data_IF_556487680885
#
_entry.id   IF_556487680885
#
_cell.length_a   1.000
_cell.length_b   1.000
_cell.length_c   1.000
_cell.angle_alpha   90.00
_cell.angle_beta   90.00
_cell.angle_gamma   90.00
#
_symmetry.space_group_name_H-M   'P 1'
#
loop_
_entity.id
_entity.type
_entity.pdbx_description
1 polymer ?
#
# COMPACT_ATOMS: atom_id res chain seq x y z
N UNK A 1 -12.92 2.84 13.17
CA UNK A 1 -12.06 1.29 13.53
C UNK A 1 -10.69 1.14 13.39
N UNK A 2 -10.22 1.97 12.81
CA UNK A 2 -8.67 1.33 12.67
C UNK A 2 -7.81 2.15 14.11
N UNK A 3 -8.14 3.20 14.93
CA UNK A 3 -7.85 3.76 16.01
C UNK A 3 -8.13 3.21 17.06
N UNK A 4 -9.01 2.41 17.38
CA UNK A 4 -9.62 1.12 18.31
C UNK A 4 -8.45 0.07 17.97
N UNK A 5 -8.27 -0.27 16.80
CA UNK A 5 -7.95 -1.38 16.75
C UNK A 5 -5.89 -1.26 16.65
N UNK A 6 -5.50 -0.06 16.45
CA UNK A 6 -4.27 0.38 17.02
C UNK A 6 -3.92 0.63 18.16
N UNK A 7 -5.22 0.54 18.92
CA UNK A 7 -5.15 1.03 20.64
C UNK A 7 -4.95 -0.43 21.26
N UNK A 8 -5.88 -1.33 20.18
CA UNK A 8 -6.21 -2.43 21.23
C UNK A 8 -5.13 -3.50 20.91
N UNK A 9 -4.48 -4.19 19.75
CA UNK A 9 -3.59 -4.93 18.91
C UNK A 9 -2.45 -4.15 18.77
N UNK A 10 -1.60 -3.19 18.82
CA UNK A 10 -0.65 -2.05 18.57
C UNK A 10 -0.87 -1.72 17.49
N UNK A 11 -0.12 -0.89 16.65
CA UNK A 11 -0.04 0.18 15.48
C UNK A 11 0.88 -0.81 14.59
N UNK A 12 1.43 -1.24 14.70
CA UNK A 12 2.66 -2.18 14.09
C UNK A 12 1.42 -3.53 13.44
N UNK A 13 0.88 -4.13 14.15
CA UNK A 13 0.10 -5.06 13.87
C UNK A 13 -1.31 -4.78 13.09
N UNK A 14 -1.80 -3.39 13.49
CA UNK A 14 -2.86 -3.17 12.74
C UNK A 14 -2.45 -2.36 11.04
N UNK A 15 -1.06 -1.61 10.89
CA UNK A 15 -0.21 -1.83 9.53
C UNK A 15 -0.07 -2.81 9.05
N UNK A 16 0.06 -4.08 9.43
CA UNK A 16 0.20 -5.57 8.98
C UNK A 16 -1.15 -5.66 7.75
N UNK A 17 -2.13 -5.67 9.13
CA UNK A 17 -3.79 -5.78 8.84
C UNK A 17 -3.97 -5.54 7.43
N UNK A 18 -4.06 -3.99 7.29
CA UNK A 18 -3.55 -3.18 6.20
C UNK A 18 -3.10 -3.11 5.11
N UNK A 19 -1.91 -3.86 5.18
CA UNK A 19 -1.16 -4.48 3.97
C UNK A 19 -2.24 -5.50 3.81
N UNK A 20 -2.14 -6.31 4.49
CA UNK A 20 -2.82 -7.69 3.88
C UNK A 20 -4.18 -7.51 3.48
N UNK A 21 -5.16 -6.69 3.57
CA UNK A 21 -6.50 -6.45 2.99
C UNK A 21 -5.67 -5.64 1.87
N UNK A 22 -5.29 -4.40 1.19
CA UNK A 22 -4.40 -3.98 0.29
C UNK A 22 -4.24 -5.03 -0.79
N UNK A 23 -3.13 -6.34 -0.16
CA UNK A 23 -3.40 -7.43 -1.32
C UNK A 23 -4.31 -8.23 -1.36
N UNK A 24 -5.04 -8.61 -0.34
CA UNK A 24 -6.02 -8.90 -1.04
C UNK A 24 -7.24 -8.17 -1.85
N UNK A 25 -7.58 -6.94 -2.03
CA UNK A 25 -7.78 -6.07 -3.01
C UNK A 25 -7.44 -5.93 -3.77
N UNK A 26 -5.92 -5.58 -4.02
CA UNK A 26 -5.10 -5.92 -5.17
C UNK A 26 -5.02 -7.26 -5.68
N UNK A 27 -5.63 -7.87 -5.59
CA UNK A 27 -5.58 -9.82 -6.22
C UNK A 27 -7.06 -9.85 -6.73
N UNK A 28 -7.90 -9.47 -6.03
CA UNK A 28 -9.37 -8.68 -6.72
C UNK A 28 -9.59 -8.19 -7.84
N UNK A 29 -8.61 -7.32 -7.56
CA UNK A 29 -9.11 -5.92 -9.07
C UNK A 29 -7.92 -6.63 -9.88
N UNK A 30 -7.22 -7.29 -10.09
CA UNK A 30 -6.44 -7.49 -10.85
C UNK A 30 -7.44 -9.28 -11.83
N UNK A 31 -8.69 -9.85 -10.89
CA UNK A 31 -9.09 -11.30 -11.37
C UNK A 31 -10.51 -10.53 -11.84
N UNK A 32 -11.19 -8.72 -11.55
CA UNK A 32 -12.22 -8.34 -11.55
C UNK A 32 -13.10 -8.55 -13.18
N UNK A 33 -14.59 -8.71 -12.99
CA UNK A 33 -14.95 -8.75 -14.45
C UNK A 33 -15.95 -8.33 -14.27
N UNK A 34 -16.52 -7.28 -13.37
CA UNK A 34 -17.85 -6.84 -13.13
C UNK A 34 -17.88 -5.12 -12.46
N UNK A 35 -18.33 -4.34 -13.23
CA UNK A 35 -18.61 -2.97 -12.72
C UNK A 35 -18.44 -2.65 -11.08
N UNK A 36 -19.74 -3.56 -10.53
CA UNK A 36 -20.04 -3.41 -9.49
C UNK A 36 -19.27 -3.97 -8.49
N UNK A 37 -18.31 -4.67 -8.80
CA UNK A 37 -17.18 -5.70 -7.95
C UNK A 37 -16.20 -4.10 -7.86
N UNK A 38 -15.92 -3.19 -8.62
CA UNK A 38 -14.90 -2.06 -9.48
C UNK A 38 -15.35 -1.18 -8.08
N UNK A 39 -16.60 -0.74 -7.97
CA UNK A 39 -17.43 0.07 -7.17
C UNK A 39 -17.13 -0.46 -5.61
N UNK A 40 -17.65 -1.32 -5.36
CA UNK A 40 -17.36 -2.89 -3.93
C UNK A 40 -15.47 -2.24 -3.75
N UNK A 41 -15.07 -2.34 -4.57
CA UNK A 41 -13.45 -2.30 -4.44
C UNK A 41 -12.97 -0.91 -3.87
N UNK A 42 -13.68 0.00 -4.57
CA UNK A 42 -13.23 1.73 -4.35
C UNK A 42 -13.93 2.33 -3.04
N UNK A 43 -14.89 1.47 -2.74
CA UNK A 43 -15.50 1.84 -1.63
C UNK A 43 -14.65 1.17 -0.65
N UNK A 44 -13.95 0.18 -0.08
CA UNK A 44 -13.45 -1.09 0.64
C UNK A 44 -11.75 0.06 0.77
N UNK A 45 -11.36 0.35 -0.30
CA UNK A 45 -10.05 0.85 -0.85
C UNK A 45 -10.07 2.14 0.47
N UNK A 46 -11.05 3.25 0.11
CA UNK A 46 -11.19 4.50 0.37
C UNK A 46 -11.45 4.69 2.07
N UNK A 47 -12.18 3.59 2.75
CA UNK A 47 -12.34 3.06 4.11
C UNK A 47 -11.15 2.92 4.99
N UNK A 48 -10.35 1.79 4.10
CA UNK A 48 -8.82 1.13 4.91
C UNK A 48 -8.21 2.34 4.98
N UNK A 49 -7.87 3.34 3.59
CA UNK A 49 -6.39 4.05 3.23
C UNK A 49 -6.51 5.68 4.28
N UNK A 50 -7.85 5.72 4.54
CA UNK A 50 -7.54 7.31 5.56
C UNK A 50 -6.98 6.11 7.15
N UNK A 51 -7.81 5.10 7.56
CA UNK A 51 -7.39 4.76 8.80
C UNK A 51 -5.43 3.65 8.32
N UNK A 52 -5.19 3.51 7.60
CA UNK A 52 -3.75 3.41 7.78
C UNK A 52 -2.75 4.40 7.46
N UNK A 53 -3.54 5.25 6.94
CA UNK A 53 -2.43 6.93 6.80
C UNK A 53 -1.96 7.48 8.33
N UNK A 54 -3.40 7.20 8.82
CA UNK A 54 -3.47 7.96 10.19
C UNK A 54 -2.64 7.14 11.23
N UNK A 55 -2.71 5.82 11.30
CA UNK A 55 -1.49 4.86 11.79
C UNK A 55 -0.60 5.07 11.49
N UNK A 56 -0.13 4.87 10.20
CA UNK A 56 1.54 5.18 9.64
C UNK A 56 1.86 6.38 10.04
N UNK A 57 1.21 7.24 10.41
CA UNK A 57 1.80 8.53 10.53
C UNK A 57 1.51 8.48 12.07
N UNK A 58 0.97 8.02 13.18
CA UNK A 58 1.30 7.87 14.20
C UNK A 58 2.19 7.36 15.09
N UNK A 59 2.59 5.53 14.28
CA UNK A 59 3.53 4.95 14.54
C UNK A 59 5.14 5.82 14.26
N UNK A 60 4.72 6.39 12.84
CA UNK A 60 6.25 7.26 12.62
C UNK A 60 6.50 7.85 14.03
N UNK A 61 5.25 8.82 14.11
CA UNK A 61 5.83 9.58 15.23
C UNK A 61 6.36 9.27 16.40
N UNK A 62 6.11 8.31 16.68
CA UNK A 62 6.73 7.27 18.23
C UNK A 62 8.41 6.97 17.34
N UNK A 63 8.80 6.98 16.33
CA UNK A 63 10.13 6.31 15.97
C UNK A 63 10.43 7.37 16.22
N UNK A 64 10.52 9.01 15.95
CA UNK A 64 11.86 9.88 15.50
C UNK A 64 11.57 10.89 17.13
N UNK A 65 12.95 11.12 16.95
CA UNK A 65 13.12 12.42 17.75
C UNK A 65 12.30 13.02 18.59
N UNK A 66 12.44 13.57 19.57
CA UNK A 66 10.93 14.84 19.79
C UNK A 66 11.59 16.21 19.70
N UNK A 67 12.90 16.31 19.53
CA UNK A 67 13.73 17.09 19.52
C UNK A 67 13.57 17.79 17.63
N UNK A 68 13.35 17.16 16.80
CA UNK A 68 13.36 17.39 15.53
C UNK A 68 12.57 16.94 14.35
N UNK A 69 11.18 16.61 15.08
CA UNK A 69 9.61 16.48 14.52
C UNK A 69 9.60 16.81 12.83
N UNK A 70 10.17 18.27 12.91
CA UNK A 70 9.69 18.34 11.32
C UNK A 70 10.77 17.92 10.40
N UNK A 71 11.38 17.70 10.64
CA UNK A 71 12.72 17.26 9.38
C UNK A 71 12.38 16.21 9.27
N UNK A 72 12.02 15.28 10.27
CA UNK A 72 11.42 13.87 9.99
C UNK A 72 10.12 13.80 8.89
N UNK A 73 9.44 14.85 9.57
CA UNK A 73 7.90 14.47 8.93
C UNK A 73 7.93 15.09 7.54
N UNK A 74 9.00 16.01 6.84
CA UNK A 74 9.51 16.56 5.70
C UNK A 74 10.09 15.70 5.17
N UNK A 75 10.61 14.71 5.47
CA UNK A 75 11.35 13.46 4.72
C UNK A 75 10.39 11.86 4.74
N UNK A 76 9.39 12.08 5.23
CA UNK A 76 8.41 10.94 5.38
C UNK A 76 7.30 11.44 4.42
N UNK A 77 6.77 13.01 4.24
CA UNK A 77 6.33 13.71 2.72
C UNK A 77 7.10 13.31 1.98
N UNK A 78 8.22 13.10 1.96
CA UNK A 78 9.06 13.27 0.69
C UNK A 78 9.31 12.03 -0.03
N UNK A 79 9.20 10.77 1.03
CA UNK A 79 8.91 9.84 0.34
C UNK A 79 7.49 9.12 -0.30
N UNK A 80 6.16 10.08 0.89
CA UNK A 80 5.21 9.65 0.15
C UNK A 80 4.59 10.24 -1.39
N UNK A 81 5.46 11.40 -1.80
CA UNK A 81 5.29 12.09 -2.73
C UNK A 81 6.29 11.15 -4.15
N UNK A 82 7.60 10.62 -3.73
CA UNK A 82 7.95 9.54 -4.54
C UNK A 82 7.43 8.18 -4.81
N UNK A 83 7.18 7.60 -3.84
CA UNK A 83 6.05 6.62 -3.54
C UNK A 83 4.95 6.91 -4.71
N UNK A 84 4.25 8.13 -5.08
CA UNK A 84 2.87 8.17 -5.55
C UNK A 84 3.56 8.13 -6.78
N UNK A 85 5.11 8.45 -7.56
CA UNK A 85 5.38 7.70 -8.92
C UNK A 85 6.11 6.86 -9.03
N UNK A 86 6.39 5.63 -8.32
CA UNK A 86 6.77 4.75 -8.44
C UNK A 86 5.91 3.54 -8.84
N UNK A 87 4.22 3.81 -7.95
CA UNK A 87 3.40 3.02 -8.22
C UNK A 87 3.08 3.00 -9.89
N UNK A 88 2.92 4.62 -9.97
CA UNK A 88 2.33 3.80 -11.91
C UNK A 88 3.31 3.92 -12.92
N UNK A 89 4.90 4.43 -12.33
CA UNK A 89 5.74 4.10 -12.89
C UNK A 89 5.98 2.04 -13.30
N UNK A 90 5.59 1.57 -12.05
CA UNK A 90 5.71 0.33 -12.00
C UNK A 90 4.68 -0.36 -13.08
N UNK A 91 3.24 -0.20 -13.27
CA UNK A 91 2.41 -0.18 -13.42
C UNK A 91 2.54 -0.39 -15.39
N UNK A 92 2.82 0.96 -15.15
CA UNK A 92 2.67 1.39 -17.03
C UNK A 92 4.10 0.60 -17.47
N UNK A 93 5.40 0.40 -16.69
CA UNK A 93 5.94 -0.51 -17.18
C UNK A 93 5.78 -1.86 -17.20
N UNK A 94 5.57 -2.69 -16.59
CA UNK A 94 4.93 -4.13 -16.83
C UNK A 94 4.16 -3.79 -17.97
N UNK A 95 2.77 -3.28 -18.06
CA UNK A 95 1.80 -3.49 -19.17
C UNK A 95 2.82 -3.02 -20.06
N UNK A 96 3.19 -1.95 -20.86
CA UNK A 96 4.31 -1.63 -21.78
C UNK A 96 5.19 -3.25 -22.06
N UNK A 97 5.62 -3.63 -21.16
CA UNK A 97 6.71 -5.02 -21.12
C UNK A 97 5.78 -6.09 -21.84
N UNK A 98 4.39 -6.54 -21.17
CA UNK A 98 3.74 -7.12 -21.17
C UNK A 98 2.56 -6.71 -22.51
N UNK A 99 2.22 -5.85 -23.09
CA UNK A 99 1.95 -5.15 -23.97
C UNK A 99 3.53 -5.62 -25.42
N UNK A 100 4.24 -5.24 -25.41
CA UNK A 100 5.67 -5.71 -26.52
C UNK A 100 6.06 -7.31 -26.84
N UNK A 101 5.88 -7.40 -25.28
CA UNK A 101 6.10 -9.24 -25.83
C UNK A 101 5.28 -9.96 -26.19
N UNK A 102 3.90 -9.88 -26.06
CA UNK A 102 2.59 -10.73 -27.10
C UNK A 102 1.93 -10.28 -28.27
N UNK A 103 2.82 -8.77 -28.59
CA UNK A 103 2.13 -8.01 -29.56
C UNK A 103 2.21 -8.85 -30.56
N UNK A 104 1.92 -9.67 -31.93
CA UNK A 104 1.90 -9.84 -33.01
C UNK A 104 2.18 -8.46 -34.23
N UNK A 105 2.91 -9.33 -35.56
CA UNK A 105 3.25 -8.31 -36.66
C UNK A 105 2.26 -7.36 -37.00
N UNK A 106 0.68 -8.44 -36.98
CA UNK A 106 -0.53 -7.79 -37.87
C UNK A 106 -1.34 -8.26 -36.63
N UNK A 107 -1.42 -7.20 -35.62
CA UNK A 107 -2.72 -7.79 -34.64
C UNK A 107 -4.09 -7.73 -35.29
N UNK A 108 -4.99 -8.49 -34.58
CA UNK A 108 -6.49 -8.41 -35.51
C UNK A 108 -7.01 -7.89 -34.02
N UNK A 109 -8.43 -7.03 -34.05
CA UNK A 109 -9.07 -5.65 -32.98
C UNK A 109 -9.33 -7.14 -31.76
N UNK A 110 -9.68 -7.96 -32.00
CA UNK A 110 -9.72 -9.20 -31.34
C UNK A 110 -8.43 -9.48 -30.10
N UNK A 111 -7.17 -9.71 -30.75
CA UNK A 111 -5.60 -9.75 -30.30
C UNK A 111 -5.74 -8.80 -29.62
N UNK A 112 -5.76 -7.15 -30.00
CA UNK A 112 -5.81 -5.80 -29.00
C UNK A 112 -6.59 -6.03 -27.77
N UNK A 113 -7.78 -6.47 -27.59
CA UNK A 113 -8.20 -6.41 -26.76
C UNK A 113 -7.89 -7.13 -25.74
N UNK A 114 -7.78 -8.77 -26.30
CA UNK A 114 -7.28 -9.58 -25.09
C UNK A 114 -5.81 -9.28 -24.35
N UNK A 115 -4.70 -8.97 -25.48
CA UNK A 115 -3.62 -8.05 -25.09
C UNK A 115 -3.78 -7.29 -23.78
N UNK A 116 -4.38 -6.22 -24.14
CA UNK A 116 -4.88 -5.30 -23.21
C UNK A 116 -5.29 -5.72 -22.12
N UNK A 117 -6.13 -6.36 -22.07
CA UNK A 117 -6.78 -7.10 -20.85
C UNK A 117 -5.85 -7.93 -19.91
N UNK A 118 -4.75 -8.61 -20.87
CA UNK A 118 -3.34 -9.43 -19.82
C UNK A 118 -3.00 -8.35 -19.17
N UNK A 119 -2.33 -7.16 -20.30
CA UNK A 119 -1.37 -6.19 -19.47
C UNK A 119 -2.40 -5.48 -18.30
N UNK A 120 -3.13 -5.42 -18.54
CA UNK A 120 -3.99 -4.23 -17.57
C UNK A 120 -4.26 -5.16 -16.16
N UNK A 121 -4.35 -6.33 -16.00
CA UNK A 121 -4.03 -7.58 -14.98
C UNK A 121 -2.83 -7.47 -14.66
N UNK A 122 -1.33 -7.76 -15.20
CA UNK A 122 0.06 -7.81 -14.83
C UNK A 122 0.04 -6.77 -14.00
N UNK A 123 -0.39 -5.46 -14.84
CA UNK A 123 0.18 -3.82 -14.41
C UNK A 123 -0.29 -4.04 -12.81
N UNK A 124 -1.72 -4.13 -12.46
CA UNK A 124 -2.46 -4.45 -11.70
C UNK A 124 -1.75 -5.44 -10.36
N UNK A 125 -1.25 -6.49 -10.81
CA UNK A 125 -0.54 -7.66 -10.14
C UNK A 125 0.74 -6.81 -9.82
N UNK A 126 1.51 -6.08 -10.49
CA UNK A 126 2.48 -5.84 -10.33
C UNK A 126 2.63 -5.13 -8.69
N UNK A 127 1.86 -4.40 -8.21
CA UNK A 127 1.64 -3.61 -6.70
C UNK A 127 1.56 -4.77 -6.09
N UNK A 128 1.19 -5.87 -5.94
CA UNK A 128 1.97 -6.80 -5.06
C UNK A 128 3.10 -6.79 -4.41
N UNK A 129 4.19 -6.34 -5.49
CA UNK A 129 5.78 -6.30 -5.15
C UNK A 129 6.00 -5.04 -3.92
N UNK A 130 5.22 -4.05 -4.47
CA UNK A 130 5.33 -2.92 -3.50
C UNK A 130 5.02 -2.96 -2.07
N UNK A 131 3.52 -3.78 -1.76
CA UNK A 131 2.90 -4.32 -0.06
C UNK A 131 3.89 -5.37 -0.13
N UNK A 132 4.30 -5.92 -0.60
CA UNK A 132 5.69 -7.26 -0.05
C UNK A 132 6.82 -6.75 0.29
N UNK A 133 7.25 -6.02 -0.53
CA UNK A 133 8.37 -4.92 0.27
C UNK A 133 8.45 -4.54 1.56
N UNK A 134 7.31 -3.46 1.45
CA UNK A 134 6.82 -2.94 2.38
C UNK A 134 6.38 -3.86 3.57
N UNK A 135 5.61 -4.77 3.20
CA UNK A 135 5.50 -5.63 4.50
C UNK A 135 7.21 -6.14 5.14
N UNK A 136 7.76 -6.80 4.48
CA UNK A 136 9.12 -6.97 4.92
C UNK A 136 10.23 -5.77 5.54
N UNK A 137 10.06 -4.78 4.94
CA UNK A 137 10.64 -3.56 5.56
C UNK A 137 9.96 -3.02 7.26
N UNK A 138 8.27 -3.25 7.00
CA UNK A 138 8.04 -3.01 8.65
C UNK A 138 8.24 -3.98 9.22
N UNK A 139 8.17 -5.72 8.63
CA UNK A 139 8.84 -6.71 9.81
C UNK A 139 10.55 -6.57 10.65
N UNK A 140 11.39 -5.70 9.74
CA UNK A 140 12.55 -5.38 10.03
C UNK A 140 12.47 -3.80 11.19
N UNK A 141 11.21 -3.59 11.46
CA UNK A 141 11.33 -1.72 12.10
C UNK A 141 10.99 -2.63 13.48
N UNK A 142 11.74 -2.27 14.69
CA UNK A 142 11.91 -2.90 15.74
C UNK A 142 10.34 -1.92 16.54
N UNK A 143 9.98 -2.62 17.21
CA UNK A 143 8.70 -1.94 17.91
C UNK A 143 8.60 -1.11 18.86
N UNK A 144 8.56 0.68 19.21
CA UNK A 144 9.31 0.89 20.22
C UNK A 144 8.31 1.06 21.76
N UNK A 145 7.39 0.17 21.20
CA UNK A 145 6.20 -0.08 22.68
C UNK A 145 6.78 -1.56 23.23
N UNK A 146 7.89 -2.24 22.66
CA UNK A 146 8.32 -3.58 23.44
C UNK A 146 9.39 -2.93 24.54
N UNK A 147 9.66 -2.12 25.19
CA UNK A 147 10.63 -1.40 26.14
C UNK A 147 10.35 -0.51 27.02
N UNK A 148 8.63 -0.07 26.85
CA UNK A 148 8.30 1.01 27.85
C UNK A 148 7.79 -0.01 28.76
N UNK A 149 8.08 0.07 30.22
CA UNK A 149 7.39 -0.25 31.48
C UNK A 149 5.37 0.61 30.77
N UNK A 150 4.47 -0.37 31.45
CA UNK A 150 3.42 0.57 31.63
C UNK A 150 3.15 1.45 32.42
N UNK A 151 2.45 2.37 32.50
CA UNK A 151 2.58 3.47 33.57
C UNK A 151 3.65 4.43 33.66
N UNK A 152 4.41 5.53 33.06
CA UNK A 152 4.35 6.27 33.72
C UNK A 152 3.39 7.36 33.05
N UNK A 153 3.25 7.97 33.81
CA UNK A 153 2.28 9.15 33.32
C UNK A 153 2.78 10.59 32.75
N UNK A 154 2.99 11.39 31.72
CA UNK A 154 3.86 11.72 31.67
C UNK A 154 3.01 13.44 32.13
N UNK A 155 4.34 13.64 33.19
CA UNK A 155 3.71 14.50 34.19
C UNK A 155 4.65 14.82 35.17
N UNK A 156 5.58 14.67 36.08
CA UNK A 156 5.71 14.78 37.13
C UNK A 156 7.18 15.96 36.92
#
# INVERSE_FOLDING_TARGET
VFGRLGRAWGARRAIFLGIGIYMGVTVWGATMTNRLEFYVMAVLIGLVQGGIQALSRSYYSRLIPADQPAEFFGFYNMLGKFASIVGPALMGGVGLAVRRALMPAAPTAEELARIGHMASRWSIASILILFIVGAVLLYFVEDPQKGRPPDVPAGA
#
